data_IF_296992824160
#
_entry.id   IF_296992824160
#
_cell.length_a   1.000
_cell.length_b   1.000
_cell.length_c   1.000
_cell.angle_alpha   90.00
_cell.angle_beta   90.00
_cell.angle_gamma   90.00
#
_symmetry.space_group_name_H-M   'P 1'
#
loop_
_entity.id
_entity.type
_entity.pdbx_description
1 polymer ?
#
# COMPACT_ATOMS: atom_id res chain seq x y z
N UNK A 1 -4.57 -18.57 10.90
CA UNK A 1 -3.57 -17.54 11.28
C UNK A 1 -2.26 -17.75 10.41
N UNK A 2 -2.09 -16.97 9.39
CA UNK A 2 -1.03 -16.61 8.46
C UNK A 2 0.21 -16.01 9.45
N UNK A 3 1.29 -16.51 8.88
CA UNK A 3 2.31 -15.62 8.98
C UNK A 3 2.09 -14.00 9.38
N UNK A 4 1.76 -13.69 8.42
CA UNK A 4 1.73 -12.09 7.71
C UNK A 4 0.67 -11.52 8.80
N UNK A 5 -0.68 -11.94 8.88
CA UNK A 5 -1.60 -11.68 10.33
C UNK A 5 -0.90 -11.40 11.42
N UNK A 6 0.10 -12.38 11.98
CA UNK A 6 0.65 -12.21 13.09
C UNK A 6 1.71 -10.88 13.12
N UNK A 7 2.75 -10.92 11.89
CA UNK A 7 3.23 -9.70 11.72
C UNK A 7 2.61 -8.33 11.78
N UNK A 8 1.25 -8.02 11.38
CA UNK A 8 0.70 -7.12 11.08
C UNK A 8 -0.16 -6.59 12.45
N UNK A 9 -0.85 -7.70 13.70
CA UNK A 9 -0.73 -7.72 15.03
C UNK A 9 0.25 -7.28 15.85
N UNK A 10 1.40 -7.44 15.30
CA UNK A 10 2.68 -6.78 16.38
C UNK A 10 3.01 -5.22 16.18
N UNK A 11 2.75 -4.93 14.39
CA UNK A 11 2.47 -3.49 13.93
C UNK A 11 1.86 -2.75 14.79
N UNK A 12 0.27 -2.80 14.26
CA UNK A 12 -0.96 -2.26 14.59
C UNK A 12 -0.87 -1.71 16.18
N UNK A 13 -1.31 -2.72 17.12
CA UNK A 13 -1.35 -2.88 18.06
C UNK A 13 -3.03 -3.14 18.56
N UNK A 14 -3.45 -3.76 19.36
CA UNK A 14 -4.62 -4.22 19.44
C UNK A 14 -5.35 -3.46 20.36
N UNK A 15 -6.10 -2.19 19.01
CA UNK A 15 -6.93 -1.21 19.37
C UNK A 15 -8.66 -1.86 19.53
N UNK A 16 -9.45 -2.20 20.27
CA UNK A 16 -10.66 -2.13 20.74
C UNK A 16 -11.02 -3.68 20.31
N UNK A 17 -11.57 -4.20 20.97
CA UNK A 17 -12.15 -5.47 20.79
C UNK A 17 -13.63 -5.31 22.18
N UNK A 18 -14.74 -4.91 21.51
CA UNK A 18 -15.64 -4.63 22.14
C UNK A 18 -16.39 -5.61 22.66
N UNK A 19 -16.80 -5.77 24.17
CA UNK A 19 -17.67 -6.83 24.82
C UNK A 19 -18.77 -6.80 24.35
N UNK A 20 -19.11 -8.30 24.28
CA UNK A 20 -20.46 -8.47 24.30
C UNK A 20 -21.93 -8.44 23.79
N UNK A 21 -22.07 -8.69 22.35
CA UNK A 21 -23.61 -9.27 22.33
C UNK A 21 -24.15 -10.46 22.26
N UNK A 22 -25.48 -10.32 23.04
CA UNK A 22 -26.66 -11.41 23.41
C UNK A 22 -26.94 -12.42 21.94
N UNK A 23 -26.61 -13.36 21.99
CA UNK A 23 -27.14 -14.78 21.10
C UNK A 23 -28.80 -14.59 20.69
N UNK A 24 -28.64 -14.02 19.29
CA UNK A 24 -29.92 -14.28 18.09
C UNK A 24 -29.78 -15.19 17.44
N UNK A 25 -31.28 -16.23 17.83
CA UNK A 25 -31.14 -17.37 17.45
C UNK A 25 -32.26 -16.84 16.76
N UNK A 26 -32.76 -17.19 15.21
CA UNK A 26 -33.46 -17.05 14.10
C UNK A 26 -33.12 -17.83 13.07
N UNK A 27 -33.64 -18.90 13.02
CA UNK A 27 -34.17 -19.92 11.93
C UNK A 27 -34.80 -19.08 10.36
N UNK A 28 -34.34 -18.20 10.05
CA UNK A 28 -34.14 -17.31 8.38
C UNK A 28 -34.80 -19.08 7.52
N UNK A 29 -35.15 -19.11 6.76
CA UNK A 29 -35.07 -19.83 5.98
C UNK A 29 -34.33 -19.28 4.19
N UNK A 30 -33.54 -20.32 3.65
CA UNK A 30 -32.23 -19.74 2.91
C UNK A 30 -33.21 -19.30 1.74
N UNK A 31 -33.54 -18.29 0.91
CA UNK A 31 -34.04 -17.72 -0.12
C UNK A 31 -32.43 -17.19 -0.34
N UNK A 32 -32.08 -17.49 -1.41
CA UNK A 32 -30.84 -17.13 -2.37
C UNK A 32 -30.21 -16.05 -2.40
N UNK A 33 -29.59 -16.39 -1.17
CA UNK A 33 -28.77 -14.53 -0.46
C UNK A 33 -27.37 -14.82 -1.70
N UNK A 34 -27.67 -13.79 -2.49
CA UNK A 34 -26.35 -13.21 -3.56
C UNK A 34 -24.93 -13.28 -2.25
N UNK A 35 -24.13 -13.60 -2.39
CA UNK A 35 -23.02 -13.48 -1.17
C UNK A 35 -22.79 -11.88 -1.52
N UNK A 36 -22.48 -10.79 -0.46
CA UNK A 36 -22.45 -9.51 -0.67
C UNK A 36 -21.33 -9.28 -1.20
N UNK A 37 -21.26 -8.66 -2.66
CA UNK A 37 -19.76 -8.18 -3.06
C UNK A 37 -19.04 -7.34 -2.74
N UNK A 38 -18.95 -6.50 -0.91
CA UNK A 38 -18.27 -6.00 -0.58
C UNK A 38 -16.48 -7.07 -0.42
N UNK A 39 -17.27 -7.94 0.39
CA UNK A 39 -16.18 -9.54 0.79
C UNK A 39 -15.00 -9.71 -0.68
N UNK A 40 -15.41 -9.36 -1.87
CA UNK A 40 -14.59 -9.88 -2.67
C UNK A 40 -13.69 -8.71 -3.35
N UNK A 41 -14.20 -7.60 -2.97
CA UNK A 41 -13.50 -6.27 -3.05
C UNK A 41 -11.96 -6.59 -2.71
N UNK A 42 -12.80 -6.46 -1.26
CA UNK A 42 -11.77 -6.33 0.15
C UNK A 42 -10.24 -7.67 -0.06
N UNK A 43 -10.72 -8.97 -0.64
CA UNK A 43 -10.15 -9.82 -1.26
C UNK A 43 -8.82 -9.60 -2.41
N UNK A 44 -9.40 -8.78 -3.01
CA UNK A 44 -8.97 -8.27 -3.89
C UNK A 44 -7.27 -7.07 -4.07
N UNK A 45 -8.13 -6.28 -3.07
CA UNK A 45 -7.52 -5.05 -2.43
C UNK A 45 -6.39 -5.72 -1.87
N UNK A 46 -6.53 -6.90 -1.39
CA UNK A 46 -5.19 -7.65 0.15
C UNK A 46 -4.26 -8.22 -1.02
N UNK A 47 -4.47 -8.61 -1.82
CA UNK A 47 -3.84 -9.39 -2.77
C UNK A 47 -2.84 -8.58 -3.71
N UNK A 48 -3.22 -7.34 -4.09
CA UNK A 48 -2.88 -6.18 -4.75
C UNK A 48 -1.40 -5.75 -3.58
N UNK A 49 -2.01 -5.29 -2.08
CA UNK A 49 -1.26 -4.98 -1.36
C UNK A 49 -0.05 -5.31 -1.01
N UNK A 50 -0.41 -6.86 -0.86
CA UNK A 50 0.53 -8.41 -0.84
C UNK A 50 1.95 -8.64 -1.81
N UNK A 51 1.12 -8.58 -2.87
CA UNK A 51 2.35 -8.55 -4.18
C UNK A 51 3.12 -7.32 -3.96
N UNK A 52 2.82 -5.94 -4.22
CA UNK A 52 3.83 -5.21 -3.61
C UNK A 52 4.76 -5.13 -2.61
N UNK A 53 3.81 -5.18 -1.72
CA UNK A 53 5.08 -5.13 -0.18
C UNK A 53 5.94 -6.40 -0.16
N UNK A 54 5.55 -7.56 -1.00
CA UNK A 54 6.49 -8.66 -1.45
C UNK A 54 7.85 -8.68 -2.15
N UNK A 55 7.11 -7.22 -3.22
CA UNK A 55 8.45 -6.49 -4.04
C UNK A 55 9.72 -5.91 -3.52
N UNK A 56 8.83 -5.08 -2.20
CA UNK A 56 9.57 -4.04 -1.39
C UNK A 56 10.12 -4.88 -0.65
N UNK A 57 9.65 -6.02 0.01
CA UNK A 57 10.84 -6.58 1.40
C UNK A 57 11.57 -7.48 0.30
N UNK A 58 11.66 -8.13 -0.96
CA UNK A 58 12.65 -9.05 -1.36
C UNK A 58 14.25 -7.92 -1.96
N UNK A 59 13.80 -6.68 -1.90
CA UNK A 59 14.85 -5.73 -2.50
C UNK A 59 16.03 -5.72 -1.14
N UNK A 60 17.02 -6.58 -1.10
CA UNK A 60 18.06 -6.42 0.11
C UNK A 60 18.87 -5.28 -0.19
N UNK A 61 19.14 -4.38 -0.45
CA UNK A 61 19.63 -3.27 -1.19
C UNK A 61 19.56 -2.58 -0.26
N UNK A 62 17.91 -2.39 -0.06
CA UNK A 62 17.23 -1.59 0.84
C UNK A 62 17.90 -1.47 2.22
N UNK A 63 18.63 -2.16 2.78
CA UNK A 63 19.08 -2.32 4.24
C UNK A 63 20.61 -2.41 4.59
N UNK A 64 21.43 -2.28 3.20
CA UNK A 64 22.97 -2.32 3.02
C UNK A 64 23.37 -1.72 4.27
N UNK A 65 22.76 -0.18 4.74
CA UNK A 65 23.75 0.52 5.96
C UNK A 65 23.17 0.98 7.15
N UNK A 66 21.63 -0.33 7.24
CA UNK A 66 20.61 -0.15 8.31
C UNK A 66 20.80 -1.64 9.22
N UNK A 67 20.23 -1.65 10.08
CA UNK A 67 20.25 -2.69 10.98
C UNK A 67 19.13 -3.11 10.87
N UNK A 68 18.22 -4.30 11.35
CA UNK A 68 16.85 -4.79 11.50
C UNK A 68 16.33 -3.54 12.03
N UNK A 69 16.53 -2.85 13.39
CA UNK A 69 15.94 -2.98 14.39
C UNK A 69 15.67 -1.60 13.42
N UNK A 70 16.36 -0.46 12.74
CA UNK A 70 16.78 0.43 12.13
C UNK A 70 15.67 0.57 11.17
N UNK A 71 15.67 -0.45 10.27
CA UNK A 71 14.98 -0.64 8.78
C UNK A 71 13.56 -0.76 9.09
N UNK A 72 13.21 -1.38 10.16
CA UNK A 72 11.91 -1.94 10.92
C UNK A 72 10.54 -0.93 10.37
N UNK A 73 11.01 0.85 11.15
CA UNK A 73 10.38 1.83 11.04
C UNK A 73 10.22 2.30 9.46
N UNK A 74 10.96 1.98 8.84
CA UNK A 74 11.42 2.56 7.43
C UNK A 74 10.53 1.15 6.67
N UNK A 75 10.13 0.35 6.65
CA UNK A 75 9.67 -0.45 6.01
C UNK A 75 7.98 -0.55 6.63
N UNK A 76 7.82 -0.57 7.78
CA UNK A 76 6.37 -0.44 8.37
C UNK A 76 6.08 1.33 7.80
N UNK A 77 5.96 2.33 7.54
CA UNK A 77 6.38 3.41 6.61
C UNK A 77 5.92 2.79 5.14
N UNK A 78 6.36 2.39 4.68
CA UNK A 78 6.27 2.07 3.20
C UNK A 78 5.09 1.11 2.71
N UNK A 79 5.04 0.11 4.06
CA UNK A 79 3.92 -0.86 3.64
C UNK A 79 2.34 -0.19 4.05
N UNK A 80 2.22 0.62 4.98
CA UNK A 80 1.32 1.90 5.25
C UNK A 80 1.05 2.43 4.15
N UNK A 81 2.01 2.89 3.35
CA UNK A 81 1.95 3.58 1.71
C UNK A 81 1.33 2.63 0.89
N UNK A 82 1.14 1.63 0.60
CA UNK A 82 1.16 0.93 0.13
C UNK A 82 0.01 0.30 0.11
N UNK A 83 -0.43 0.00 1.47
CA UNK A 83 -2.10 -0.64 2.02
C UNK A 83 -2.90 0.49 0.92
N UNK A 84 -2.61 1.77 1.84
CA UNK A 84 -3.45 3.26 1.26
C UNK A 84 -3.61 3.22 -0.62
N UNK A 85 -2.57 2.88 -1.05
CA UNK A 85 -2.78 3.02 -2.35
C UNK A 85 -3.59 1.87 -2.92
N UNK A 86 -3.18 0.79 -2.59
CA UNK A 86 -4.21 -0.32 -2.96
C UNK A 86 -5.34 -0.10 -2.83
N UNK A 87 -6.18 0.11 -1.01
CA UNK A 87 -7.36 0.53 -1.28
C UNK A 87 -7.84 1.70 -2.38
N UNK A 88 -7.42 2.91 -2.65
CA UNK A 88 -7.75 3.19 -3.44
C UNK A 88 -7.62 3.10 -5.06
N UNK A 89 -7.20 1.86 -5.35
CA UNK A 89 -7.74 1.15 -6.24
C UNK A 89 -8.54 -0.11 -6.43
N UNK A 90 -9.52 -0.01 -5.60
CA UNK A 90 -11.09 -0.47 -5.06
C UNK A 90 -11.76 -0.01 -6.46
N UNK A 91 -12.16 -0.73 -7.86
CA UNK A 91 -12.86 -0.48 -8.36
C UNK A 91 -11.98 -0.43 -9.65
N UNK A 92 -10.75 -0.27 -9.73
CA UNK A 92 -9.87 -0.28 -10.86
C UNK A 92 -10.26 -1.72 -11.12
N UNK A 93 -9.66 -1.85 -13.01
CA UNK A 93 -8.95 -2.90 -13.24
C UNK A 93 -8.06 -3.70 -12.68
N UNK A 94 -7.92 -5.08 -13.06
CA UNK A 94 -6.72 -5.29 -12.40
C UNK A 94 -5.47 -4.35 -13.23
N UNK A 95 -5.01 -4.31 -14.19
CA UNK A 95 -4.10 -4.03 -15.45
C UNK A 95 -4.44 -2.70 -14.95
N UNK A 96 -5.04 -1.52 -14.33
CA UNK A 96 -4.67 -0.12 -14.10
C UNK A 96 -4.48 -0.01 -12.56
N UNK A 97 -4.65 -0.89 -11.78
CA UNK A 97 -4.67 -1.33 -10.26
C UNK A 97 -2.82 -1.49 -10.27
N UNK A 98 -2.59 -2.29 -11.05
CA UNK A 98 -0.61 -3.03 -11.01
C UNK A 98 -0.11 -2.04 -11.60
N UNK A 99 -0.26 -1.17 -12.40
CA UNK A 99 0.42 -0.38 -13.22
C UNK A 99 0.43 1.10 -12.41
N UNK A 100 -0.67 1.22 -11.27
CA UNK A 100 -0.30 2.10 -10.32
C UNK A 100 0.60 2.16 -8.80
N UNK A 101 0.54 0.79 -8.69
CA UNK A 101 1.21 -0.17 -7.25
C UNK A 101 2.30 -0.26 -7.98
N UNK A 102 2.81 -0.39 -9.25
CA UNK A 102 4.36 -0.82 -9.89
C UNK A 102 5.33 0.59 -9.25
N UNK A 103 4.36 1.75 -10.21
CA UNK A 103 4.92 3.16 -10.00
C UNK A 103 5.08 3.62 -8.46
N UNK A 104 4.62 3.29 -7.54
CA UNK A 104 4.22 3.50 -5.89
C UNK A 104 5.49 2.76 -5.69
N UNK A 105 5.97 1.27 -5.79
CA UNK A 105 6.58 0.49 -5.55
C UNK A 105 7.92 0.80 -6.13
N UNK A 106 8.07 1.67 -7.41
CA UNK A 106 9.21 2.26 -7.84
C UNK A 106 9.85 3.36 -7.18
N UNK A 107 8.68 4.55 -6.79
CA UNK A 107 9.05 5.44 -6.15
C UNK A 107 9.30 5.38 -4.25
N UNK A 108 8.52 3.87 -3.91
CA UNK A 108 8.97 3.69 -2.31
C UNK A 108 10.52 3.08 -2.43
N UNK A 109 11.04 2.41 -3.30
CA UNK A 109 12.05 1.67 -3.49
C UNK A 109 13.54 2.93 -3.59
N UNK A 110 13.39 3.81 -4.22
CA UNK A 110 14.21 5.14 -4.81
C UNK A 110 14.22 6.25 -3.33
N UNK A 111 12.97 5.95 -2.52
CA UNK A 111 12.82 7.09 -1.36
C UNK A 111 14.03 6.10 -0.16
N UNK A 112 13.49 4.71 0.13
CA UNK A 112 14.21 4.02 0.92
C UNK A 112 15.77 3.88 0.62
N UNK A 113 16.18 4.29 -0.89
CA UNK A 113 17.22 3.74 -1.17
C UNK A 113 18.36 4.61 -0.64
N UNK A 114 17.78 6.27 -0.87
CA UNK A 114 17.96 7.63 -0.44
C UNK A 114 17.80 7.90 1.27
N UNK A 115 17.14 7.26 1.75
CA UNK A 115 17.12 7.13 3.53
C UNK A 115 18.31 5.67 3.69
N UNK A 116 18.55 5.36 3.20
CA UNK A 116 19.62 4.15 3.65
C UNK A 116 21.12 4.78 3.32
N UNK A 117 21.10 5.32 2.33
CA UNK A 117 22.14 6.00 1.65
C UNK A 117 22.25 7.41 2.84
N UNK A 118 22.00 7.93 3.43
CA UNK A 118 21.71 9.24 4.03
C UNK A 118 21.98 8.55 5.57
N UNK A 119 21.53 7.28 5.84
CA UNK A 119 21.74 6.87 7.11
C UNK A 119 23.10 6.63 7.41
N UNK A 120 23.53 5.91 6.40
CA UNK A 120 25.41 5.48 6.41
C UNK A 120 25.91 6.61 6.41
N UNK A 121 25.64 7.77 5.38
CA UNK A 121 26.78 8.51 5.34
C UNK A 121 26.24 9.65 6.98
N UNK A 122 25.36 9.40 7.81
CA UNK A 122 25.37 10.13 8.71
C UNK A 122 25.43 9.46 9.68
N UNK A 123 25.98 8.14 9.70
CA UNK A 123 25.95 7.05 10.89
C UNK A 123 24.91 7.14 12.36
N UNK A 124 23.87 7.22 11.53
CA UNK A 124 22.57 7.10 12.10
C UNK A 124 22.51 6.16 12.94
N UNK A 125 22.67 5.95 14.35
CA UNK A 125 22.40 5.39 15.44
C UNK A 125 21.09 4.41 16.16
N UNK A 126 20.12 5.05 15.51
CA UNK A 126 19.42 4.57 16.28
C UNK A 126 17.76 4.41 15.44
N UNK A 127 16.54 4.07 15.67
CA UNK A 127 15.50 4.54 14.82
C UNK A 127 14.72 5.71 15.00
N UNK A 128 14.87 6.11 16.26
CA UNK A 128 14.50 7.69 16.41
C UNK A 128 15.35 8.47 15.15
N UNK A 129 16.07 8.57 14.74
CA UNK A 129 17.40 9.33 14.05
C UNK A 129 16.49 8.80 12.40
N UNK A 130 16.10 7.55 12.52
CA UNK A 130 15.72 6.93 10.74
C UNK A 130 14.70 7.67 10.96
N UNK A 131 13.33 7.60 11.51
CA UNK A 131 12.05 8.51 11.58
C UNK A 131 12.67 9.88 11.35
N UNK A 132 13.03 10.66 11.68
CA UNK A 132 13.54 12.12 11.31
C UNK A 132 13.75 12.35 9.82
N UNK A 133 14.80 11.42 9.59
CA UNK A 133 15.67 10.74 8.11
C UNK A 133 13.85 10.56 7.27
N UNK A 134 13.53 10.03 7.58
CA UNK A 134 12.03 9.79 6.78
C UNK A 134 11.39 11.12 6.64
N UNK A 135 11.31 11.89 7.73
CA UNK A 135 10.43 12.65 7.99
C UNK A 135 11.18 14.04 7.19
N UNK A 136 12.60 14.38 7.03
CA UNK A 136 13.27 15.31 6.05
C UNK A 136 13.23 14.50 5.17
N UNK A 137 13.31 13.63 4.22
CA UNK A 137 13.54 12.77 3.14
C UNK A 137 12.36 13.51 2.28
N UNK A 138 10.95 12.96 2.99
CA UNK A 138 9.40 13.11 2.72
C UNK A 138 9.21 15.01 2.51
N UNK A 139 10.10 15.30 3.72
CA UNK A 139 9.69 16.87 3.55
C UNK A 139 10.61 17.29 2.30
N UNK A 140 11.50 17.49 1.41
CA UNK A 140 12.27 17.70 0.38
C UNK A 140 11.85 17.24 -0.52
N UNK A 141 11.39 15.75 -0.34
CA UNK A 141 10.39 15.96 -1.53
C UNK A 141 9.16 15.65 -1.95
N UNK A 142 8.24 16.68 -0.97
CA UNK A 142 7.18 16.83 -0.73
C UNK A 142 6.77 17.58 -1.75
N UNK A 143 5.31 17.02 -2.36
CA UNK A 143 4.33 17.31 -2.33
C UNK A 143 4.19 17.97 -3.80
N UNK A 144 5.25 17.70 -5.46
CA UNK A 144 4.95 17.58 -6.80
C UNK A 144 4.69 16.66 -7.36
N UNK A 145 5.08 15.31 -7.13
CA UNK A 145 5.25 13.74 -7.70
C UNK A 145 4.01 13.38 -7.16
N UNK A 146 3.43 13.68 -5.83
CA UNK A 146 2.34 12.18 -5.31
C UNK A 146 1.46 12.63 -5.11
N UNK A 147 1.20 14.41 -5.71
CA UNK A 147 0.17 15.36 -5.99
C UNK A 147 -0.18 15.25 -7.62
N UNK A 148 0.69 15.15 -8.44
CA UNK A 148 0.19 14.79 -9.53
C UNK A 148 0.04 13.39 -10.67
N UNK A 149 0.37 12.22 -9.27
CA UNK A 149 -0.27 11.03 -9.32
C UNK A 149 -1.69 10.72 -9.10
N UNK A 150 -1.67 11.36 -7.71
CA UNK A 150 -3.45 11.49 -7.21
C UNK A 150 -3.90 12.10 -8.18
N UNK A 151 -3.58 13.30 -9.16
CA UNK A 151 -4.82 13.98 -9.75
C UNK A 151 -4.52 13.43 -11.62
N UNK A 152 -3.45 13.05 -11.92
CA UNK A 152 -3.39 13.18 -13.56
C UNK A 152 -4.36 11.51 -13.59
N UNK A 153 -4.43 10.88 -13.11
CA UNK A 153 -6.02 9.80 -12.73
C UNK A 153 -6.94 10.61 -13.46
N UNK A 154 -7.21 12.02 -13.14
CA UNK A 154 -8.45 12.53 -13.69
C UNK A 154 -8.80 13.16 -14.38
N UNK A 155 -7.48 13.11 -15.59
CA UNK A 155 -7.77 14.09 -16.82
C UNK A 155 -7.29 13.09 -17.98
N UNK A 156 -6.80 11.72 -18.36
CA UNK A 156 -7.11 11.31 -19.57
C UNK A 156 -8.74 10.84 -19.86
N UNK A 157 -9.40 11.75 -20.60
CA UNK A 157 -10.87 11.64 -20.99
C UNK A 157 -10.53 10.21 -22.17
N UNK A 158 -11.34 9.17 -22.08
CA UNK A 158 -11.13 7.78 -22.75
C UNK A 158 -11.60 8.56 -24.58
N UNK A 159 -10.19 8.23 -25.21
CA UNK A 159 -10.11 8.65 -26.43
C UNK A 159 -11.07 7.21 -26.89
N UNK A 160 -12.34 8.02 -26.88
CA UNK A 160 -13.43 7.49 -28.08
C UNK A 160 -12.09 7.27 -28.92
N UNK A 161 -12.26 5.87 -29.38
CA UNK A 161 -12.08 6.05 -30.73
C UNK A 161 -13.63 6.12 -31.78
N UNK A 162 -13.34 7.51 -32.03
CA UNK A 162 -14.19 7.23 -32.95
C UNK A 162 -13.82 6.37 -34.05
N UNK A 163 -14.52 5.46 -34.16
CA UNK A 163 -14.73 4.59 -35.45
C UNK A 163 -15.17 5.54 -36.32
N UNK A 164 -14.26 6.15 -37.05
CA UNK A 164 -14.76 6.73 -38.48
C UNK A 164 -14.89 5.65 -39.24
N UNK A 165 -15.95 5.67 -39.49
CA UNK A 165 -16.94 4.95 -40.80
C UNK A 165 -17.19 6.19 -41.68
N UNK A 166 -15.95 5.67 -41.93
CA UNK A 166 -15.55 6.12 -43.90
C UNK A 166 -16.70 5.13 -44.30
N UNK A 167 -17.50 5.66 -45.09
CA UNK A 167 -18.48 5.18 -45.93
C UNK A 167 -18.29 5.63 -46.96
N UNK A 168 -17.74 4.75 -48.04
CA UNK A 168 -18.06 4.36 -49.67
C UNK A 168 -17.57 2.95 -50.34
#
# INVERSE_FOLDING_TARGET
>A
MGLWERFWSAVLGDADSPPGFPAVTSEQPWHGRAEPAPARLDAVVEVRAQRAAERLVEDERLRRNLTDEQFGPLLGWALALVDRVAEATAGESDEAAEGRLDRVVVQLRETLSEVDRLAGALGVADAAQVDRLIAGVIRTKDLDASRRIVMDCADDPPKDTAVDGDRV
#
